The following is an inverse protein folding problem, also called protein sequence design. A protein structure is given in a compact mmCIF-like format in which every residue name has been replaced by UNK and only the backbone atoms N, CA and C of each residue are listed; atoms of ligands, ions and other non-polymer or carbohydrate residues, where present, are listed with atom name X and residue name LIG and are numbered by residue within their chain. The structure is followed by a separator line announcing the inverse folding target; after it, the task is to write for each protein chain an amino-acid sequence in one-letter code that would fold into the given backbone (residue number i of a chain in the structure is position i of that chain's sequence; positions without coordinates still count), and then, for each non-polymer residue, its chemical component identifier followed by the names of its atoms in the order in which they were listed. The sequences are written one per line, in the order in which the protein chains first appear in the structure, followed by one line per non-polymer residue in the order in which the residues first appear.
data_IF_546119294217
#
_entry.id   IF_546119294217
#
_cell.length_a   1.000
_cell.length_b   1.000
_cell.length_c   1.000
_cell.angle_alpha   90.00
_cell.angle_beta   90.00
_cell.angle_gamma   90.00
#
_symmetry.space_group_name_H-M   'P 1'
#
loop_
_entity.id
_entity.type
_entity.pdbx_description
1 polymer ?
#
# COMPACT_ATOMS: atom_id res chain seq x y z
N UNK A 1 -28.61 25.71 0.36
CA UNK A 1 -27.84 25.25 1.52
C UNK A 1 -28.27 24.04 1.88
N UNK A 2 -27.60 23.41 2.95
CA UNK A 2 -28.25 21.99 3.09
C UNK A 2 -29.88 21.85 3.87
N UNK A 3 -30.10 23.33 4.00
CA UNK A 3 -31.89 23.25 4.84
C UNK A 3 -32.44 22.91 3.21
N UNK A 4 -32.23 23.25 2.38
CA UNK A 4 -33.15 23.42 0.63
C UNK A 4 -32.72 21.78 0.30
N UNK A 5 -31.40 21.00 0.41
CA UNK A 5 -31.61 19.58 0.35
C UNK A 5 -32.16 18.34 1.33
N UNK A 6 -32.21 18.68 2.19
CA UNK A 6 -33.01 18.15 3.55
C UNK A 6 -34.61 18.24 3.44
N UNK A 7 -34.59 19.84 2.90
CA UNK A 7 -36.03 19.89 2.16
C UNK A 7 -36.85 18.90 1.59
N UNK A 8 -35.66 19.16 0.43
CA UNK A 8 -36.01 18.35 -0.96
C UNK A 8 -36.03 16.67 -0.79
N UNK A 9 -35.16 16.69 0.11
CA UNK A 9 -35.27 15.13 0.09
C UNK A 9 -36.74 14.53 1.14
N UNK A 10 -36.87 15.34 1.69
CA UNK A 10 -38.37 15.33 2.59
C UNK A 10 -39.41 15.31 2.08
N UNK A 11 -39.28 16.39 0.36
CA UNK A 11 -40.45 16.42 -0.38
C UNK A 11 -40.26 15.19 -1.19
N UNK A 12 -39.64 14.74 -1.68
CA UNK A 12 -39.12 13.40 -2.64
C UNK A 12 -39.86 12.19 -1.80
N UNK A 13 -39.13 11.80 -0.35
CA UNK A 13 -39.34 11.18 0.48
C UNK A 13 -41.46 10.72 0.24
N UNK A 14 -41.71 11.88 0.84
CA UNK A 14 -43.49 12.21 1.04
C UNK A 14 -43.93 12.17 -0.29
N UNK A 15 -43.07 12.15 -1.24
CA UNK A 15 -44.04 12.27 -2.78
C UNK A 15 -44.08 10.53 -3.25
N UNK A 16 -43.06 9.87 -3.00
CA UNK A 16 -42.90 8.53 -3.13
C UNK A 16 -43.41 8.03 -2.36
N UNK A 17 -44.03 8.31 -1.17
CA UNK A 17 -44.56 7.67 0.02
C UNK A 17 -45.85 7.96 -1.03
N UNK A 18 -46.41 8.98 -1.60
CA UNK A 18 -47.65 8.94 -2.39
C UNK A 18 -48.51 8.32 -3.28
N UNK A 19 -47.14 8.36 -4.40
CA UNK A 19 -46.83 7.48 -5.95
C UNK A 19 -47.27 9.16 -6.31
N UNK A 20 -47.04 10.17 -6.27
CA UNK A 20 -47.19 11.59 -6.85
C UNK A 20 -46.32 11.96 -8.14
N UNK A 21 -46.13 12.17 -8.98
CA UNK A 21 -44.99 12.41 -10.04
C UNK A 21 -44.26 13.98 -9.23
N UNK A 22 -43.11 13.31 -9.33
CA UNK A 22 -41.85 14.41 -8.66
C UNK A 22 -41.86 15.84 -9.27
N UNK A 23 -41.05 16.62 -8.78
CA UNK A 23 -41.03 17.56 -9.19
C UNK A 23 -39.75 17.83 -10.29
N UNK A 24 -40.01 18.49 -11.71
CA UNK A 24 -39.03 18.60 -12.50
C UNK A 24 -37.82 18.96 -12.15
N UNK A 25 -36.90 18.31 -12.26
CA UNK A 25 -35.40 19.04 -12.49
C UNK A 25 -34.92 19.43 -13.65
N UNK A 26 -34.62 20.19 -14.29
CA UNK A 26 -34.01 20.82 -15.35
C UNK A 26 -34.78 20.44 -16.44
N UNK A 27 -36.52 20.67 -16.66
CA UNK A 27 -37.40 20.73 -17.33
C UNK A 27 -38.48 19.56 -17.47
N UNK A 28 -37.39 17.99 -16.98
CA UNK A 28 -37.79 16.86 -17.90
C UNK A 28 -38.80 16.42 -16.41
N UNK A 29 -39.66 15.17 -16.21
CA UNK A 29 -40.35 14.66 -15.27
C UNK A 29 -39.47 13.14 -15.39
N UNK A 30 -39.43 13.36 -13.42
CA UNK A 30 -38.39 12.22 -12.91
C UNK A 30 -39.24 11.72 -12.87
N UNK A 31 -39.14 10.03 -13.85
CA UNK A 31 -40.02 8.93 -13.61
C UNK A 31 -39.30 7.94 -12.47
N UNK A 32 -38.10 7.71 -12.43
CA UNK A 32 -37.27 7.15 -11.61
C UNK A 32 -36.47 7.82 -9.99
N UNK A 33 -37.21 7.68 -8.94
CA UNK A 33 -36.23 7.99 -8.04
C UNK A 33 -34.71 7.91 -7.43
N UNK A 34 -34.53 7.03 -8.29
CA UNK A 34 -33.29 6.41 -7.84
C UNK A 34 -32.61 7.49 -9.11
N UNK A 35 -32.87 7.67 -9.77
CA UNK A 35 -32.22 8.34 -10.84
C UNK A 35 -32.21 9.65 -10.62
N UNK A 36 -33.12 10.87 -10.04
CA UNK A 36 -33.28 11.70 -9.25
C UNK A 36 -32.60 11.76 -8.22
N UNK A 37 -32.26 10.33 -7.29
CA UNK A 37 -31.36 10.29 -5.90
C UNK A 37 -30.09 11.02 -6.42
N UNK A 38 -29.85 9.85 -7.06
CA UNK A 38 -28.49 9.91 -8.00
C UNK A 38 -28.17 11.22 -8.78
N UNK A 39 -28.50 12.09 -9.41
CA UNK A 39 -28.72 13.35 -10.18
C UNK A 39 -28.70 14.43 -8.54
N UNK A 40 -29.39 14.60 -8.22
CA UNK A 40 -29.05 15.26 -6.04
C UNK A 40 -27.75 14.97 -5.29
N UNK A 41 -26.95 14.01 -5.42
CA UNK A 41 -25.62 13.22 -5.52
C UNK A 41 -24.85 14.18 -5.69
N UNK A 42 -25.25 14.08 -7.46
CA UNK A 42 -24.02 14.31 -8.45
C UNK A 42 -24.35 16.26 -8.62
N UNK A 43 -25.21 16.54 -8.53
CA UNK A 43 -25.33 18.06 -7.90
C UNK A 43 -24.56 18.83 -6.95
N UNK A 44 -25.15 17.77 -5.62
CA UNK A 44 -24.10 18.37 -4.38
C UNK A 44 -22.50 17.73 -4.46
N UNK A 45 -21.74 17.18 -5.03
CA UNK A 45 -20.67 16.76 -5.44
C UNK A 45 -19.78 17.71 -6.39
N UNK A 46 -20.68 18.22 -7.63
CA UNK A 46 -20.03 19.51 -8.01
C UNK A 46 -20.19 20.56 -7.31
N UNK A 47 -21.34 20.78 -6.71
CA UNK A 47 -21.01 22.10 -5.45
C UNK A 47 -19.87 22.52 -4.73
N UNK A 48 -19.81 20.96 -3.73
CA UNK A 48 -18.03 20.73 -3.42
C UNK A 48 -16.69 21.32 -3.85
N UNK A 49 -16.58 20.57 -5.37
CA UNK A 49 -15.84 20.53 -6.24
C UNK A 49 -15.76 22.11 -6.65
N UNK A 50 -16.56 22.76 -6.78
CA UNK A 50 -16.93 24.66 -7.16
C UNK A 50 -16.47 25.04 -5.98
N UNK A 51 -16.51 24.38 -4.71
CA UNK A 51 -16.51 25.38 -3.54
C UNK A 51 -14.56 25.11 -3.13
N UNK A 52 -14.29 23.88 -3.35
CA UNK A 52 -12.53 23.62 -3.41
C UNK A 52 -11.98 24.10 -4.00
N UNK A 53 -12.47 24.57 -5.34
CA UNK A 53 -11.55 25.09 -6.84
C UNK A 53 -11.78 26.92 -6.25
N UNK A 54 -13.12 27.19 -5.84
CA UNK A 54 -12.92 28.70 -4.93
C UNK A 54 -12.03 28.96 -3.77
N UNK A 55 -12.02 28.47 -2.98
CA UNK A 55 -10.65 28.13 -2.09
C UNK A 55 -9.71 28.10 -2.62
N UNK A 56 -9.44 27.41 -3.67
CA UNK A 56 -7.59 27.19 -4.32
C UNK A 56 -7.66 28.15 -4.88
N UNK A 57 -8.43 29.14 -5.58
CA UNK A 57 -8.56 30.21 -6.76
C UNK A 57 -8.41 31.47 -5.64
N UNK A 58 -9.11 31.70 -4.54
CA UNK A 58 -8.75 32.89 -3.63
C UNK A 58 -7.56 32.79 -2.73
N UNK A 59 -7.04 31.53 -2.11
CA UNK A 59 -5.26 31.23 -1.56
C UNK A 59 -4.10 31.13 -2.59
N UNK A 60 -4.77 30.87 -4.11
CA UNK A 60 -3.49 31.49 -5.09
C UNK A 60 -3.75 33.42 -5.51
N UNK A 61 -4.74 33.99 -4.65
CA UNK A 61 -5.14 35.43 -5.34
C UNK A 61 -4.54 35.68 -4.05
N UNK A 62 -4.52 35.58 -2.46
CA UNK A 62 -3.88 35.91 -1.74
C UNK A 62 -2.28 35.87 -1.52
N UNK A 63 -1.57 36.99 -1.75
CA UNK A 63 -0.24 36.52 -1.80
C UNK A 63 1.23 36.13 -1.14
N UNK A 64 0.17 35.20 0.36
CA UNK A 64 0.41 35.40 1.48
C UNK A 64 0.77 33.85 1.93
N UNK A 65 0.69 32.84 0.94
CA UNK A 65 0.48 31.67 1.24
C UNK A 65 1.89 30.69 0.45
N UNK A 66 2.36 29.96 1.33
CA UNK A 66 3.40 29.11 0.17
C UNK A 66 2.25 27.99 -0.12
N UNK A 67 3.19 27.95 -2.00
CA UNK A 67 2.33 27.35 -3.23
C UNK A 67 1.89 25.56 -2.74
N UNK A 68 3.06 25.10 -1.78
CA UNK A 68 3.05 23.61 -1.38
C UNK A 68 1.57 23.84 0.18
N UNK A 69 1.48 24.68 0.25
CA UNK A 69 0.21 24.74 1.81
C UNK A 69 -1.25 24.70 0.79
N UNK A 70 -1.34 25.08 -0.66
CA UNK A 70 -2.30 25.90 -0.96
C UNK A 70 -2.62 24.74 -1.43
N UNK A 71 -2.14 23.52 -2.47
CA UNK A 71 -1.83 22.60 -3.09
C UNK A 71 -2.72 21.64 -1.99
N UNK A 72 -1.82 21.51 -0.78
CA UNK A 72 -2.57 20.45 -0.41
C UNK A 72 -3.71 20.63 0.73
N UNK A 73 -4.53 22.34 0.43
CA UNK A 73 -5.58 22.58 1.06
C UNK A 73 -6.47 21.95 0.10
N UNK A 74 -6.34 22.03 -1.37
CA UNK A 74 -6.97 22.02 -2.42
C UNK A 74 -7.15 20.51 -2.16
N UNK A 75 -6.12 19.76 -2.44
CA UNK A 75 -5.83 17.56 -2.37
C UNK A 75 -6.96 17.44 -0.95
N UNK A 76 -6.64 18.31 0.09
CA UNK A 76 -7.79 17.98 1.05
C UNK A 76 -9.28 18.33 0.79
N UNK A 77 -9.30 19.23 0.12
CA UNK A 77 -10.77 19.33 -0.19
C UNK A 77 -11.22 18.79 -1.09
N UNK A 78 -10.21 18.33 -1.96
CA UNK A 78 -10.95 17.48 -3.13
C UNK A 78 -11.51 15.97 -2.55
N UNK A 79 -10.21 15.31 -1.75
CA UNK A 79 -10.08 14.52 -0.95
C UNK A 79 -11.82 14.19 -0.48
N UNK A 80 -12.31 15.75 0.97
CA UNK A 80 -13.57 15.33 1.54
C UNK A 80 -14.77 15.34 0.24
N UNK A 81 -14.81 16.32 -1.07
CA UNK A 81 -15.73 15.90 -2.10
C UNK A 81 -15.48 14.85 -2.44
N UNK A 82 -14.74 13.74 -2.68
CA UNK A 82 -14.92 12.41 -2.83
C UNK A 82 -15.14 11.41 -1.84
N UNK A 83 -15.04 11.78 -0.79
CA UNK A 83 -15.71 11.33 0.38
C UNK A 83 -17.47 11.65 1.19
N UNK A 84 -17.57 12.66 0.44
CA UNK A 84 -18.91 13.25 0.20
C UNK A 84 -19.73 12.63 -1.06
N UNK A 85 -18.91 11.80 -1.45
CA UNK A 85 -19.48 11.68 -3.49
C UNK A 85 -20.03 10.57 -3.31
N UNK A 86 -19.53 9.27 -2.22
CA UNK A 86 -20.34 8.33 -2.64
C UNK A 86 -19.49 6.71 -2.03
N UNK A 87 -18.33 7.39 -0.89
CA UNK A 87 -17.98 6.62 0.08
C UNK A 87 -18.51 6.43 1.08
N UNK A 88 -19.03 5.20 1.76
CA UNK A 88 -20.22 4.77 2.75
C UNK A 88 -19.67 4.61 3.74
N UNK A 89 -18.33 5.22 4.12
CA UNK A 89 -17.76 5.22 5.19
C UNK A 89 -18.37 5.68 6.09
N UNK A 90 -18.70 4.87 7.28
CA UNK A 90 -19.75 5.54 8.59
C UNK A 90 -20.83 4.81 8.38
N UNK A 91 -21.50 4.39 7.41
CA UNK A 91 -22.80 3.59 7.23
C UNK A 91 -23.19 2.40 8.51
N UNK A 92 -24.00 2.58 9.46
CA UNK A 92 -24.10 1.07 9.87
C UNK A 92 -24.42 0.04 9.33
N UNK A 93 -23.67 -1.43 9.05
CA UNK A 93 -24.46 -2.21 8.31
C UNK A 93 -24.90 -3.32 9.39
N UNK A 94 -26.51 -3.52 9.38
CA UNK A 94 -26.83 -5.23 10.17
C UNK A 94 -25.85 -5.84 9.72
N UNK A 95 -26.35 -6.87 10.64
CA UNK A 95 -25.21 -8.17 10.26
C UNK A 95 -26.13 -8.94 9.06
N UNK A 96 -27.49 -9.12 8.75
CA UNK A 96 -27.78 -8.97 7.66
C UNK A 96 -27.14 -8.62 6.23
N UNK A 97 -27.24 -7.37 6.30
CA UNK A 97 -26.60 -6.52 5.21
C UNK A 97 -25.31 -7.17 4.95
N UNK A 98 -24.23 -7.89 5.89
CA UNK A 98 -23.04 -8.14 6.03
C UNK A 98 -22.95 -9.97 5.76
N UNK A 99 -24.29 -10.63 5.70
CA UNK A 99 -24.07 -12.01 5.49
C UNK A 99 -23.69 -12.46 4.09
N UNK A 100 -24.22 -11.75 3.10
CA UNK A 100 -23.83 -12.33 1.70
C UNK A 100 -22.33 -12.00 1.39
N UNK A 101 -22.03 -10.84 1.61
CA UNK A 101 -20.45 -10.51 1.97
C UNK A 101 -19.47 -11.82 2.52
N UNK A 102 -19.88 -11.99 3.56
CA UNK A 102 -19.13 -13.09 4.21
C UNK A 102 -19.11 -14.05 4.04
N UNK A 103 -20.31 -14.94 3.33
CA UNK A 103 -20.77 -16.00 3.01
C UNK A 103 -19.47 -15.98 1.70
N UNK A 104 -19.74 -15.19 0.67
CA UNK A 104 -18.94 -15.10 0.11
C UNK A 104 -17.44 -15.03 -0.08
N UNK A 105 -17.63 -14.23 0.92
CA UNK A 105 -15.12 -14.53 1.38
C UNK A 105 -15.29 -15.95 2.39
N UNK A 106 -16.06 -16.42 2.55
CA UNK A 106 -15.83 -18.17 2.84
C UNK A 106 -16.08 -19.03 2.05
N UNK A 107 -16.51 -18.74 1.20
CA UNK A 107 -16.23 -19.79 0.12
C UNK A 107 -15.31 -19.22 -0.61
N UNK A 108 -14.44 -18.32 -0.84
CA UNK A 108 -13.65 -17.89 -2.00
C UNK A 108 -12.30 -18.66 -1.08
N UNK A 109 -12.34 -18.58 0.19
CA UNK A 109 -11.29 -19.00 1.09
C UNK A 109 -11.78 -20.59 0.95
N UNK A 110 -12.61 -21.27 1.24
CA UNK A 110 -12.58 -22.77 0.75
C UNK A 110 -12.01 -23.12 -0.86
N UNK A 111 -12.14 -22.20 -1.12
CA UNK A 111 -11.93 -22.60 -2.71
C UNK A 111 -10.54 -22.39 -3.34
N UNK A 112 -9.99 -21.04 -2.88
CA UNK A 112 -8.60 -21.25 -2.73
C UNK A 112 -7.68 -21.87 -1.81
N UNK A 113 -8.30 -22.42 -0.93
CA UNK A 113 -7.58 -23.62 0.00
C UNK A 113 -7.39 -25.02 -0.66
N UNK A 114 -8.94 -25.26 -1.09
CA UNK A 114 -9.16 -26.59 -2.19
C UNK A 114 -8.02 -26.52 -2.91
N UNK A 115 -7.57 -25.13 -3.93
CA UNK A 115 -6.69 -25.05 -5.13
C UNK A 115 -5.57 -24.89 -4.72
N UNK A 116 -4.77 -25.15 -3.03
CA UNK A 116 -3.22 -24.71 -2.73
C UNK A 116 -3.21 -23.53 -3.43
N UNK A 117 -4.01 -22.40 -3.16
CA UNK A 117 -3.84 -20.69 -3.75
C UNK A 117 -4.14 -20.35 -2.03
N UNK A 118 -3.20 -18.92 -1.91
CA UNK A 118 -3.60 -18.39 -0.78
C UNK A 118 -4.11 -16.91 -1.30
N UNK A 119 -5.27 -16.44 -0.38
CA UNK A 119 -6.35 -15.31 -0.81
C UNK A 119 -5.26 -13.94 -1.30
N UNK A 120 -4.26 -13.99 -0.25
CA UNK A 120 -3.63 -12.61 -0.64
C UNK A 120 -2.41 -12.90 -1.45
N UNK A 121 -1.79 -11.79 -2.09
CA UNK A 121 -0.79 -11.78 -2.90
C UNK A 121 0.50 -12.53 -2.39
N UNK A 122 0.78 -13.51 -3.56
CA UNK A 122 1.93 -14.35 -3.00
C UNK A 122 3.16 -14.14 -2.62
N UNK A 123 4.10 -14.32 -2.07
CA UNK A 123 5.43 -13.87 -1.78
C UNK A 123 6.14 -14.00 -2.30
N UNK A 124 6.14 -15.54 -3.04
CA UNK A 124 7.08 -16.08 -3.38
C UNK A 124 7.88 -17.33 -2.57
N UNK A 125 7.45 -16.93 -1.48
CA UNK A 125 7.91 -18.11 0.22
C UNK A 125 7.12 -18.57 0.30
N UNK A 126 7.09 -20.06 -0.14
CA UNK A 126 5.99 -20.98 -0.16
C UNK A 126 5.51 -20.96 1.55
N UNK A 127 6.30 -20.66 2.55
CA UNK A 127 6.34 -21.35 4.22
C UNK A 127 5.47 -19.67 4.52
N UNK A 128 6.21 -19.07 4.45
CA UNK A 128 5.50 -17.53 4.81
C UNK A 128 4.36 -17.29 3.66
N UNK A 129 3.75 -17.38 2.74
CA UNK A 129 2.60 -17.57 1.91
C UNK A 129 1.37 -18.79 2.98
N UNK A 130 1.71 -19.75 3.13
CA UNK A 130 0.95 -20.51 4.24
C UNK A 130 0.56 -19.95 5.30
N UNK A 131 1.78 -19.39 6.14
CA UNK A 131 1.41 -18.86 7.56
C UNK A 131 0.88 -17.74 7.77
N UNK A 132 1.09 -16.97 6.31
CA UNK A 132 0.01 -15.58 6.47
C UNK A 132 -1.43 -15.72 5.60
N UNK A 133 -1.45 -16.46 4.78
CA UNK A 133 -2.39 -16.84 3.77
C UNK A 133 -1.77 -15.88 2.45
N UNK A 134 -0.99 -15.30 2.45
CA UNK A 134 -0.07 -14.11 1.55
C UNK A 134 -0.27 -13.08 1.95
N UNK A 135 0.08 -11.76 1.54
CA UNK A 135 0.36 -10.61 1.50
C UNK A 135 -1.55 -10.25 1.13
N UNK A 136 -2.45 -10.13 2.44
CA UNK A 136 -3.79 -9.38 1.88
C UNK A 136 -3.61 -8.01 2.36
N UNK A 137 -5.08 -8.18 2.16
CA UNK A 137 -5.26 -6.10 1.86
C UNK A 137 -5.08 -5.91 3.36
N UNK A 138 -4.59 -4.33 3.57
CA UNK A 138 -4.42 -3.67 4.80
C UNK A 138 -2.70 -3.27 4.94
N UNK A 139 -2.35 -3.01 5.92
CA UNK A 139 -0.76 -2.55 5.96
C UNK A 139 0.17 -3.70 6.90
N UNK A 140 0.70 -3.96 6.21
CA UNK A 140 1.76 -5.11 6.45
C UNK A 140 3.28 -3.85 6.92
N UNK A 141 3.81 -3.95 8.05
CA UNK A 141 4.89 -3.82 8.71
C UNK A 141 6.16 -4.97 8.09
N UNK A 142 7.12 -4.38 7.68
CA UNK A 142 8.42 -5.05 8.11
C UNK A 142 9.93 -4.04 8.37
N UNK A 143 10.42 -4.91 9.20
CA UNK A 143 11.08 -4.45 10.30
C UNK A 143 12.76 -4.89 9.60
N UNK A 144 13.43 -4.30 9.74
CA UNK A 144 15.03 -4.86 9.77
C UNK A 144 16.21 -4.44 9.84
N UNK A 145 17.44 -4.47 10.16
CA UNK A 145 18.41 -3.77 10.31
C UNK A 145 19.09 -3.19 8.87
N UNK A 146 19.96 -2.11 8.82
CA UNK A 146 20.67 -2.23 7.57
C UNK A 146 21.63 -2.73 7.10
N UNK A 147 21.20 -3.19 6.08
CA UNK A 147 21.93 -4.34 5.44
C UNK A 147 21.28 -5.61 5.50
N UNK A 148 20.22 -6.00 6.58
CA UNK A 148 19.44 -7.05 6.46
C UNK A 148 18.89 -7.74 5.19
N UNK A 149 18.81 -7.19 4.03
CA UNK A 149 18.03 -7.07 2.60
C UNK A 149 16.72 -6.66 2.71
N UNK A 150 16.28 -5.83 3.51
CA UNK A 150 15.42 -5.41 3.35
C UNK A 150 14.32 -5.05 1.94
N UNK A 151 15.13 -4.48 1.64
CA UNK A 151 15.07 -3.70 -0.17
C UNK A 151 15.35 -4.81 -1.31
N UNK A 152 15.67 -5.51 -1.16
CA UNK A 152 15.96 -6.72 -1.89
C UNK A 152 14.36 -7.54 -1.51
N UNK A 153 13.82 -7.97 -0.65
CA UNK A 153 12.86 -8.51 -0.13
C UNK A 153 11.63 -8.10 -0.66
N UNK A 154 11.74 -6.64 -0.28
CA UNK A 154 10.13 -5.95 -0.94
C UNK A 154 10.71 -5.79 -2.51
N UNK A 155 11.36 -6.01 -3.22
CA UNK A 155 11.92 -6.20 -4.50
C UNK A 155 11.22 -7.24 -5.38
N UNK A 156 12.14 -8.57 -4.64
CA UNK A 156 11.17 -9.49 -4.50
C UNK A 156 9.70 -9.54 -4.67
N UNK A 157 9.43 -9.40 -3.62
CA UNK A 157 7.91 -9.11 -3.71
C UNK A 157 6.99 -8.52 -4.77
N UNK A 158 7.56 -7.20 -4.78
CA UNK A 158 6.66 -6.79 -5.67
C UNK A 158 7.28 -7.14 -7.56
N UNK A 159 8.13 -7.93 -8.25
CA UNK A 159 8.48 -8.93 -8.64
C UNK A 159 7.50 -9.74 -8.95
N UNK A 160 7.22 -10.32 -7.91
CA UNK A 160 6.06 -11.59 -7.56
C UNK A 160 4.30 -11.35 -8.20
N UNK A 161 3.74 -10.29 -7.69
CA UNK A 161 3.05 -8.97 -7.55
C UNK A 161 2.84 -8.77 -9.40
N UNK A 162 3.81 -8.36 -10.13
CA UNK A 162 4.14 -7.65 -11.10
C UNK A 162 3.83 -9.17 -12.10
N UNK A 163 4.65 -9.84 -12.11
CA UNK A 163 4.88 -10.99 -13.00
C UNK A 163 3.09 -11.90 -12.96
N UNK A 164 2.66 -11.78 -11.93
CA UNK A 164 1.17 -12.10 -11.50
C UNK A 164 0.54 -11.28 -12.30
N UNK A 165 0.50 -9.99 -13.00
CA UNK A 165 -0.31 -9.12 -13.52
C UNK A 165 -0.82 -8.04 -12.43
N UNK A 166 -0.51 -7.98 -11.33
CA UNK A 166 -0.88 -7.15 -10.28
C UNK A 166 0.28 -6.32 -10.18
N UNK A 167 -0.43 -4.56 -10.06
CA UNK A 167 0.62 -3.57 -10.09
C UNK A 167 0.94 -3.58 -9.05
N UNK A 168 2.53 -3.33 -9.39
CA UNK A 168 3.31 -2.95 -7.93
C UNK A 168 4.09 -1.78 -7.81
N UNK A 169 3.56 -1.24 -7.17
CA UNK A 169 4.51 0.41 -7.02
C UNK A 169 5.54 0.55 -5.56
N UNK A 170 7.11 0.55 -6.43
CA UNK A 170 7.52 0.50 -5.28
C UNK A 170 8.29 2.36 -4.77
N UNK A 171 7.80 2.65 -3.75
CA UNK A 171 8.00 3.75 -3.77
C UNK A 171 9.38 3.78 -2.91
N UNK A 172 10.66 4.86 -3.04
CA UNK A 172 11.69 4.84 -2.42
C UNK A 172 12.37 6.31 -2.24
N UNK A 173 12.56 5.95 -0.61
CA UNK A 173 13.36 7.42 -0.50
C UNK A 173 15.11 7.58 -0.04
N UNK A 174 15.27 5.98 -0.94
CA UNK A 174 17.43 5.67 -0.10
C UNK A 174 17.58 5.87 -1.83
N UNK A 175 17.56 4.97 -2.49
CA UNK A 175 17.68 4.61 -3.74
C UNK A 175 17.32 4.73 -4.89
N UNK A 176 17.44 5.46 -6.11
CA UNK A 176 16.97 5.64 -7.51
C UNK A 176 16.33 4.77 -7.97
N UNK A 177 15.33 4.80 -8.78
CA UNK A 177 14.12 4.34 -9.18
C UNK A 177 15.08 3.56 -10.12
N UNK A 178 16.31 3.93 -11.14
CA UNK A 178 17.06 3.18 -11.97
C UNK A 178 17.67 1.90 -11.31
N UNK A 179 18.19 2.50 -9.95
CA UNK A 179 19.28 1.50 -9.00
C UNK A 179 18.02 0.07 -9.10
N UNK A 180 16.97 0.91 -8.46
CA UNK A 180 16.10 -0.64 -8.24
C UNK A 180 15.80 -1.13 -9.51
N UNK A 181 15.62 -0.66 -10.61
CA UNK A 181 14.98 -1.52 -11.37
C UNK A 181 16.41 -2.41 -11.92
N UNK A 182 17.17 -1.82 -11.92
CA UNK A 182 18.97 -2.52 -12.10
C UNK A 182 18.85 -3.65 -11.33
N UNK A 183 18.53 -3.88 -10.06
CA UNK A 183 18.76 -4.41 -9.08
C UNK A 183 17.51 -5.81 -9.30
N UNK A 184 16.15 -5.25 -9.46
CA UNK A 184 15.42 -6.11 -10.16
C UNK A 184 15.30 -6.79 -10.96
N UNK A 185 15.78 -6.50 -12.22
CA UNK A 185 16.51 -7.14 -13.40
C UNK A 185 17.36 -8.00 -13.34
N UNK A 186 18.41 -7.82 -12.59
CA UNK A 186 19.67 -8.83 -12.36
C UNK A 186 18.97 -9.74 -11.60
N UNK A 187 18.58 -9.23 -10.48
CA UNK A 187 17.86 -10.62 -9.46
C UNK A 187 16.86 -11.26 -10.11
N UNK A 188 15.88 -11.22 -11.38
CA UNK A 188 15.32 -12.08 -12.13
C UNK A 188 16.09 -12.80 -13.04
N UNK A 189 17.31 -12.02 -13.62
CA UNK A 189 17.62 -13.20 -14.61
C UNK A 189 19.15 -13.77 -13.84
N UNK A 190 19.25 -13.51 -12.26
CA UNK A 190 20.18 -14.56 -12.19
C UNK A 190 21.43 -13.72 -12.38
N UNK A 191 22.03 -12.30 -12.77
CA UNK A 191 23.06 -11.84 -13.25
C UNK A 191 23.84 -10.70 -11.52
N UNK A 192 24.77 -10.48 -11.32
CA UNK A 192 25.23 -9.76 -10.47
C UNK A 192 25.45 -8.35 -10.43
N UNK A 193 24.59 -8.08 -9.90
CA UNK A 193 24.32 -6.14 -9.72
C UNK A 193 25.67 -5.56 -9.90
N UNK A 194 26.57 -5.95 -8.78
CA UNK A 194 27.97 -5.47 -8.77
C UNK A 194 28.68 -5.61 -10.15
N UNK A 195 28.89 -6.34 -10.86
CA UNK A 195 29.20 -6.18 -12.36
C UNK A 195 28.65 -5.14 -12.81
N UNK A 196 28.07 -4.95 -13.00
CA UNK A 196 27.28 -3.55 -13.69
C UNK A 196 27.67 -2.29 -13.02
N UNK A 197 27.58 -2.13 -11.81
CA UNK A 197 28.25 -1.00 -10.59
C UNK A 197 29.79 -0.31 -11.05
N UNK A 198 30.22 -1.88 -11.36
CA UNK A 198 31.87 -1.50 -11.65
C UNK A 198 32.36 -1.78 -13.20
N UNK A 199 31.02 -1.60 -14.13
CA UNK A 199 31.30 -1.77 -15.26
C UNK A 199 32.22 -2.65 -16.18
N UNK A 200 31.94 -3.90 -15.17
CA UNK A 200 32.74 -5.30 -15.76
C UNK A 200 31.10 -5.86 -16.29
N UNK A 201 30.10 -5.21 -16.37
CA UNK A 201 29.01 -6.54 -16.62
C UNK A 201 28.72 -6.38 -17.86
N UNK A 202 28.33 -7.88 -18.59
CA UNK A 202 27.86 -8.08 -20.15
C UNK A 202 26.56 -6.89 -20.44
N UNK A 203 26.59 -5.95 -20.99
CA UNK A 203 25.82 -4.97 -21.56
C UNK A 203 24.90 -6.11 -22.52
N UNK A 204 24.85 -7.10 -22.76
CA UNK A 204 24.82 -8.22 -24.30
C UNK A 204 23.56 -8.85 -23.54
N UNK A 205 23.98 -9.26 -22.47
CA UNK A 205 22.99 -10.15 -21.58
C UNK A 205 22.26 -9.61 -20.26
N UNK A 206 22.61 -8.31 -20.46
CA UNK A 206 21.58 -7.12 -19.44
C UNK A 206 20.20 -7.15 -20.51
N UNK A 207 20.45 -6.74 -21.60
CA UNK A 207 19.94 -6.24 -22.92
C UNK A 207 18.50 -7.87 -22.77
N UNK A 208 19.43 -9.04 -22.93
CA UNK A 208 18.65 -10.31 -23.29
C UNK A 208 17.55 -10.28 -22.24
N UNK A 209 18.31 -10.23 -21.16
CA UNK A 209 17.37 -10.23 -19.93
C UNK A 209 16.27 -9.09 -19.46
N UNK A 210 16.27 -7.99 -20.35
CA UNK A 210 15.61 -7.06 -20.37
C UNK A 210 14.09 -7.76 -21.25
N UNK A 211 15.01 -8.51 -22.34
CA UNK A 211 13.64 -8.53 -23.35
C UNK A 211 13.00 -9.62 -22.93
N UNK A 212 13.69 -10.61 -21.73
CA UNK A 212 12.86 -12.05 -21.73
C UNK A 212 11.81 -11.69 -20.60
N UNK A 213 12.14 -10.53 -19.37
CA UNK A 213 11.98 -10.52 -18.23
C UNK A 213 10.27 -9.03 -18.45
N UNK A 214 10.59 -8.54 -19.70
CA UNK A 214 9.87 -7.36 -20.11
C UNK A 214 8.27 -7.68 -19.40
N UNK A 215 7.51 -8.61 -20.17
CA UNK A 215 6.40 -8.67 -19.24
C UNK A 215 6.23 -9.11 -18.09
N UNK A 216 6.89 -9.76 -17.79
CA UNK A 216 7.08 -10.59 -15.82
C UNK A 216 6.98 -8.87 -15.14
N UNK A 217 7.93 -7.65 -15.61
CA UNK A 217 8.00 -6.96 -14.98
C UNK A 217 7.01 -5.31 -15.48
N UNK A 218 6.45 -5.88 -16.46
CA UNK A 218 5.46 -4.54 -16.90
C UNK A 218 4.84 -3.97 -16.19
N UNK A 219 4.40 -4.42 -15.06
CA UNK A 219 3.15 -4.12 -13.92
C UNK A 219 3.83 -3.57 -12.96
N UNK A 220 5.57 -3.90 -13.32
CA UNK A 220 6.32 -2.71 -11.79
C UNK A 220 6.92 -1.46 -12.11
N UNK A 221 6.53 -0.19 -10.87
CA UNK A 221 6.69 0.88 -10.75
C UNK A 221 7.58 1.52 -10.21
N UNK A 222 8.45 2.21 -9.94
CA UNK A 222 9.35 3.04 -9.54
C UNK A 222 8.80 4.06 -9.12
N UNK A 223 8.52 4.96 -8.10
CA UNK A 223 8.54 6.19 -7.53
C UNK A 223 9.52 6.79 -6.82
N UNK A 224 10.31 8.11 -7.30
CA UNK A 224 11.02 8.23 -6.06
C UNK A 224 10.25 9.39 -5.47
N UNK A 225 10.65 9.33 -3.74
CA UNK A 225 9.88 9.82 -2.90
C UNK A 225 10.75 10.99 -2.51
N UNK A 226 9.22 12.04 -2.61
CA UNK A 226 10.02 13.71 -2.04
C UNK A 226 9.32 13.82 -0.47
N UNK A 227 9.96 14.71 0.29
CA UNK A 227 9.59 15.24 1.19
C UNK A 227 8.13 15.68 1.18
N UNK A 228 7.77 15.97 0.28
CA UNK A 228 6.52 17.48 -0.11
C UNK A 228 5.57 16.04 -0.88
N UNK A 229 5.75 14.53 -0.99
CA UNK A 229 4.88 14.33 -0.99
C UNK A 229 3.67 13.46 -0.09
N UNK A 230 2.44 13.07 -0.84
CA UNK A 230 1.29 13.08 0.43
C UNK A 230 1.10 11.70 0.19
N UNK A 231 0.48 11.25 0.97
CA UNK A 231 0.00 10.18 0.49
C UNK A 231 -1.70 9.56 -0.30
N UNK A 232 -2.20 10.95 -0.33
CA UNK A 232 -3.19 11.13 -1.54
C UNK A 232 -2.61 11.25 -3.14
N UNK A 233 -1.29 11.56 -3.19
CA UNK A 233 -0.47 11.32 -4.44
C UNK A 233 -0.15 10.06 -4.69
N UNK A 234 0.16 9.53 -3.14
CA UNK A 234 0.55 7.83 -4.14
C UNK A 234 -0.56 6.69 -4.40
N UNK A 235 -1.59 6.87 -3.50
CA UNK A 235 -2.98 6.65 -3.78
C UNK A 235 -3.53 6.74 -5.60
N UNK A 236 -3.24 8.21 -5.49
CA UNK A 236 -4.01 8.62 -7.15
C UNK A 236 -2.91 7.87 -8.21
N UNK A 237 -1.72 7.54 -8.05
CA UNK A 237 -0.92 7.14 -8.87
C UNK A 237 -1.30 5.41 -8.98
N UNK A 238 -1.86 5.20 -7.48
CA UNK A 238 -1.78 3.72 -6.99
C UNK A 238 -3.42 3.26 -8.45
N UNK A 239 -4.23 4.05 -8.19
CA UNK A 239 -5.36 4.04 -8.83
C UNK A 239 -5.04 4.15 -10.32
N UNK A 240 -4.15 4.96 -10.98
CA UNK A 240 -3.99 4.80 -12.09
C UNK A 240 -3.52 3.89 -12.93
N UNK A 241 -2.42 2.75 -11.97
CA UNK A 241 -1.53 1.76 -12.07
C UNK A 241 -2.55 0.40 -12.27
N UNK A 242 -4.06 0.64 -11.17
CA UNK A 242 -4.69 -0.14 -11.57
C UNK A 242 -5.94 -0.23 -12.72
N UNK A 243 -6.05 0.84 -12.94
CA UNK A 243 -6.96 0.85 -13.90
C UNK A 243 -6.05 0.82 -15.28
N UNK A 244 -5.16 1.68 -15.71
CA UNK A 244 -3.58 0.82 -16.95
C UNK A 244 -3.56 -0.67 -16.89
N UNK A 245 -3.82 -1.10 -16.14
CA UNK A 245 -3.91 -2.74 -16.31
C UNK A 245 -5.21 -3.43 -16.03
N UNK A 246 -6.27 -2.79 -15.72
CA UNK A 246 -7.43 -3.22 -15.33
C UNK A 246 -7.34 -4.09 -14.54
N UNK A 247 -6.58 -4.10 -13.00
CA UNK A 247 -6.31 -4.95 -12.20
C UNK A 247 -7.55 -4.35 -10.90
N UNK A 248 -8.21 -4.98 -10.14
CA UNK A 248 -8.79 -4.54 -8.83
C UNK A 248 -8.11 -4.60 -7.53
N UNK A 249 -6.66 -5.21 -7.63
CA UNK A 249 -5.93 -4.44 -6.66
C UNK A 249 -4.69 -4.57 -7.06
N UNK A 250 -3.78 -3.84 -6.21
CA UNK A 250 -2.27 -3.22 -6.15
C UNK A 250 -1.34 -3.75 -5.58
N UNK A 251 0.11 -3.83 -5.17
CA UNK A 251 0.76 -4.20 -3.93
C UNK A 251 1.48 -2.13 -3.93
N UNK A 252 1.83 -2.30 -2.74
CA UNK A 252 2.36 -0.80 -2.72
C UNK A 252 3.41 -1.27 -1.64
N UNK A 253 4.71 -0.37 -1.62
CA UNK A 253 5.65 -0.61 -1.09
C UNK A 253 6.30 0.58 -0.70
N UNK A 254 6.48 1.14 0.52
CA UNK A 254 7.03 1.97 0.98
C UNK A 254 8.48 1.92 1.58
N UNK A 255 9.92 2.63 0.83
CA UNK A 255 10.69 1.85 1.52
C UNK A 255 11.67 3.24 1.43
N UNK A 256 11.75 4.03 2.74
CA UNK A 256 11.21 3.50 3.83
C UNK A 256 10.44 4.70 5.06
N UNK A 257 9.65 4.53 5.64
CA UNK A 257 9.02 5.24 6.20
C UNK A 257 9.48 6.41 7.24
N UNK A 258 10.44 6.09 7.63
CA UNK A 258 11.10 7.27 8.62
C UNK A 258 11.87 8.45 8.16
N UNK A 259 12.20 8.00 7.05
CA UNK A 259 12.57 8.89 5.82
C UNK A 259 11.64 10.15 5.24
N UNK A 260 10.74 9.31 4.83
CA UNK A 260 9.35 10.82 4.60
C UNK A 260 8.50 10.80 5.46
N UNK A 261 8.56 10.89 6.83
CA UNK A 261 7.93 11.20 7.84
C UNK A 261 8.64 12.29 8.19
N UNK A 262 9.99 11.83 8.19
CA UNK A 262 10.96 13.09 8.77
C UNK A 262 11.20 14.09 8.06
N UNK A 263 10.86 13.59 6.56
CA UNK A 263 10.83 15.10 5.45
C UNK A 263 9.60 15.86 5.57
N UNK A 264 8.22 15.20 5.95
CA UNK A 264 6.72 15.71 5.69
C UNK A 264 6.42 16.51 7.21
N UNK A 265 6.88 15.87 8.21
CA UNK A 265 6.60 16.71 9.34
C UNK A 265 7.37 17.72 10.41
N UNK A 266 7.87 18.44 9.40
CA UNK A 266 8.92 19.34 10.03
C UNK A 266 8.56 20.83 10.90
N UNK A 267 7.63 19.95 12.25
CA UNK A 267 7.07 21.14 12.87
C UNK A 267 7.29 20.92 14.18
N UNK A 268 8.72 20.31 14.80
CA UNK A 268 8.51 20.57 16.21
C UNK A 268 7.86 19.35 16.92
N UNK A 269 7.53 18.06 16.63
CA UNK A 269 6.93 17.28 16.80
C UNK A 269 7.46 15.77 17.57
N UNK A 270 7.65 15.32 18.52
CA UNK A 270 8.16 13.58 18.64
C UNK A 270 8.43 13.01 17.34
N UNK A 271 9.45 12.70 16.53
CA UNK A 271 9.33 11.88 15.55
C UNK A 271 8.77 10.70 15.39
N UNK A 272 8.49 9.91 16.73
CA UNK A 272 7.51 8.67 16.94
C UNK A 272 5.83 9.25 16.59
N UNK A 273 5.54 10.32 16.53
CA UNK A 273 4.40 11.07 16.54
C UNK A 273 4.17 11.39 14.99
N UNK A 274 5.07 11.66 14.00
CA UNK A 274 4.97 11.84 12.95
C UNK A 274 5.26 10.42 11.73
N UNK A 275 5.79 9.40 12.12
CA UNK A 275 6.08 8.05 11.96
C UNK A 275 4.82 7.56 12.10
N UNK A 276 3.93 7.89 13.26
CA UNK A 276 2.34 7.21 13.52
C UNK A 276 1.24 8.05 13.48
N UNK A 277 1.55 8.93 12.56
CA UNK A 277 0.84 9.53 11.78
C UNK A 277 0.78 9.38 10.27
N UNK A 278 1.56 9.55 9.76
CA UNK A 278 2.42 8.56 8.19
C UNK A 278 1.63 6.79 8.40
N UNK A 279 1.97 6.47 9.43
CA UNK A 279 1.52 4.75 9.11
C UNK A 279 -0.06 5.01 9.53
N UNK A 280 -0.90 5.61 10.08
CA UNK A 280 -2.31 5.78 9.72
C UNK A 280 -2.63 6.42 8.39
N UNK A 281 -2.40 7.36 7.98
CA UNK A 281 -2.78 7.60 6.92
C UNK A 281 -2.02 6.64 5.90
N UNK A 282 -1.33 5.96 5.93
CA UNK A 282 -1.05 4.80 4.91
C UNK A 282 -2.14 3.65 5.05
N UNK A 283 -2.54 3.60 5.90
CA UNK A 283 -3.66 2.71 6.48
C UNK A 283 -4.67 3.09 5.92
N UNK A 284 -5.50 3.83 6.33
CA UNK A 284 -6.60 4.77 6.10
C UNK A 284 -7.34 5.80 5.05
N UNK A 285 -6.20 6.09 4.26
CA UNK A 285 -6.05 7.00 3.12
C UNK A 285 -5.98 5.62 2.11
N UNK A 286 -4.87 5.05 1.90
CA UNK A 286 -4.60 4.56 1.09
C UNK A 286 -4.91 2.78 0.89
N UNK A 287 -4.18 1.91 2.14
CA UNK A 287 -4.74 0.50 1.93
C UNK A 287 -6.12 0.22 2.11
N UNK A 288 -6.58 0.57 3.47
CA UNK A 288 -8.33 0.17 3.56
C UNK A 288 -8.96 0.74 2.20
N UNK A 289 -9.01 2.08 1.42
CA UNK A 289 -10.08 2.78 0.35
C UNK A 289 -9.75 1.87 -0.66
N UNK A 290 -8.76 1.17 -1.20
CA UNK A 290 -8.59 0.31 -2.32
C UNK A 290 -8.60 -0.64 -1.87
N UNK A 291 -8.61 -1.61 -0.94
CA UNK A 291 -8.95 -2.57 -0.38
C UNK A 291 -6.99 -3.37 -1.42
N UNK A 292 -6.00 -2.61 -0.91
CA UNK A 292 -4.53 -3.39 -1.22
C UNK A 292 -3.31 -3.77 0.04
N UNK A 293 -2.88 -4.42 -0.32
CA UNK A 293 -1.93 -4.65 0.17
C UNK A 293 -0.74 -3.23 0.66
N UNK A 294 -0.70 -2.92 1.44
CA UNK A 294 0.20 -1.77 1.94
C UNK A 294 1.72 -2.41 2.26
N UNK A 295 3.08 -2.43 2.10
CA UNK A 295 3.96 -2.80 2.84
C UNK A 295 4.90 -1.75 3.41
N UNK A 296 4.79 -1.35 4.65
CA UNK A 296 5.79 -0.33 4.81
C UNK A 296 7.43 -0.72 5.35
N UNK A 297 7.95 -0.33 5.04
CA UNK A 297 9.22 -0.54 5.89
C UNK A 297 9.64 -0.05 6.56
N UNK A 298 10.46 -0.24 8.06
CA UNK A 298 10.77 0.63 9.01
C UNK A 298 12.66 -0.16 8.90
N UNK A 299 13.14 1.05 9.99
CA UNK A 299 14.54 0.51 10.17
C UNK A 299 14.32 0.14 11.53
N UNK A 300 15.15 -0.81 12.27
CA UNK A 300 15.12 -1.18 13.71
C UNK A 300 16.47 -0.51 14.27
N UNK A 301 16.16 -0.23 15.25
CA UNK A 301 17.76 0.35 16.06
C UNK A 301 18.13 -0.61 16.85
N UNK A 302 19.92 0.12 16.76
CA UNK A 302 20.68 -1.10 17.05
C UNK A 302 20.72 -1.59 18.44
N UNK A 303 19.98 -1.02 19.27
CA UNK A 303 19.70 -1.55 20.76
C UNK A 303 18.99 -2.98 20.91
N UNK A 304 18.07 -3.46 19.86
CA UNK A 304 17.32 -4.08 19.95
C UNK A 304 18.03 -5.87 19.24
N UNK A 305 19.10 -5.78 19.33
CA UNK A 305 20.12 -6.97 18.70
C UNK A 305 19.60 -8.31 19.11
N UNK A 306 19.38 -8.50 20.54
CA UNK A 306 19.38 -9.93 20.33
C UNK A 306 17.82 -10.30 20.31
N UNK A 307 16.35 -9.47 20.39
CA UNK A 307 15.64 -9.97 20.47
C UNK A 307 14.63 -9.39 19.14
N UNK A 308 13.98 -10.10 17.79
CA UNK A 308 13.14 -9.46 16.84
C UNK A 308 12.19 -9.55 17.89
N UNK A 309 11.72 -8.16 18.72
CA UNK A 309 10.66 -8.08 19.92
C UNK A 309 10.07 -6.63 19.23
N UNK A 310 8.76 -6.13 19.38
CA UNK A 310 8.20 -5.02 19.36
C UNK A 310 8.99 -3.65 20.12
N UNK A 311 10.11 -3.84 20.81
CA UNK A 311 10.61 -3.37 21.88
C UNK A 311 12.08 -2.64 21.21
N UNK A 312 12.31 -3.44 19.61
CA UNK A 312 13.29 -3.29 18.98
C UNK A 312 12.49 -2.03 17.76
N UNK A 313 11.36 -2.08 17.56
CA UNK A 313 10.78 -0.81 16.86
C UNK A 313 10.89 0.17 17.49
N UNK A 314 12.02 0.60 16.93
CA UNK A 314 12.52 2.01 18.03
C UNK A 314 11.97 2.97 18.12
N UNK A 315 10.60 3.22 17.51
CA UNK A 315 10.34 4.57 17.12
C UNK A 315 8.56 4.67 17.10
N UNK A 316 8.24 3.21 17.43
CA UNK A 316 6.45 3.36 17.65
C UNK A 316 5.93 2.52 17.95
N UNK A 317 5.41 2.27 19.18
CA UNK A 317 3.71 1.19 19.18
C UNK A 317 3.01 1.28 18.22
N UNK A 318 2.91 2.82 17.29
CA UNK A 318 2.29 2.82 16.71
C UNK A 318 2.25 1.90 14.94
N UNK A 319 3.55 1.49 14.62
CA UNK A 319 3.80 0.24 13.93
C UNK A 319 3.41 -0.44 14.53
N UNK A 320 3.27 -1.39 15.67
CA UNK A 320 2.63 -2.37 16.20
C UNK A 320 1.04 -2.59 15.94
N UNK A 321 0.35 -1.32 16.72
CA UNK A 321 -0.86 -1.45 17.23
C UNK A 321 -1.73 -1.38 15.42
N UNK A 322 -0.89 -0.23 14.34
CA UNK A 322 -1.47 0.25 13.13
C UNK A 322 -1.08 -1.26 12.06
N UNK A 323 -0.10 -1.83 12.21
CA UNK A 323 -0.23 -2.83 11.43
C UNK A 323 -1.02 -3.97 11.33
N UNK A 324 -1.69 -4.36 10.38
CA UNK A 324 -2.17 -5.79 10.25
C UNK A 324 -1.34 -6.98 10.57
N UNK A 325 -0.17 -7.08 9.44
CA UNK A 325 1.06 -7.72 10.09
C UNK A 325 2.21 -7.24 10.18
N UNK A 326 3.03 -7.36 11.15
CA UNK A 326 4.31 -6.65 11.74
C UNK A 326 5.35 -8.45 11.68
N UNK A 327 6.13 -7.88 10.82
CA UNK A 327 7.32 -8.88 10.35
C UNK A 327 8.67 -8.52 10.56
N UNK A 328 9.41 -9.07 11.30
CA UNK A 328 11.20 -8.66 11.62
C UNK A 328 12.08 -9.57 10.54
N UNK A 329 12.81 -9.05 9.68
CA UNK A 329 14.14 -9.99 9.39
C UNK A 329 15.02 -9.62 9.65
N UNK A 330 15.82 -10.83 10.60
CA UNK A 330 17.18 -10.63 11.26
C UNK A 330 18.20 -11.56 10.65
N UNK A 331 19.22 -11.50 11.36
CA UNK A 331 20.35 -12.36 10.53
C UNK A 331 20.08 -13.80 11.75
N UNK A 332 20.03 -14.78 10.99
CA UNK A 332 20.22 -16.10 11.92
C UNK A 332 20.94 -16.93 11.88
N UNK A 333 22.24 -15.97 12.82
CA UNK A 333 23.67 -16.74 12.64
C UNK A 333 23.63 -17.46 14.09
N UNK A 334 22.77 -18.13 14.76
CA UNK A 334 23.08 -19.53 15.44
C UNK A 334 22.04 -20.47 15.13
N UNK A 335 22.10 -21.98 14.69
CA UNK A 335 21.28 -22.83 14.99
C UNK A 335 21.90 -23.56 16.09
N UNK A 336 20.33 -23.94 17.02
CA UNK A 336 21.16 -24.75 17.96
C UNK A 336 22.05 -24.25 18.90
N UNK A 337 22.26 -23.23 19.17
CA UNK A 337 23.32 -22.45 19.75
C UNK A 337 24.93 -22.62 19.14
N UNK A 338 24.76 -23.32 17.50
CA UNK A 338 26.42 -22.93 16.95
C UNK A 338 26.17 -21.79 16.21
N UNK A 339 27.51 -21.09 15.66
CA UNK A 339 27.38 -20.33 14.63
C UNK A 339 27.29 -21.31 13.18
N UNK A 340 26.51 -20.53 12.65
CA UNK A 340 26.28 -21.15 11.36
C UNK A 340 27.73 -20.97 10.51
N UNK A 341 28.36 -22.13 9.66
CA UNK A 341 29.52 -21.54 8.47
C UNK A 341 29.13 -20.27 7.92
N UNK A 342 30.32 -19.69 7.81
CA UNK A 342 30.22 -18.16 7.39
C UNK A 342 30.24 -18.23 5.78
N UNK A 343 29.30 -18.44 5.53
CA UNK A 343 29.35 -18.36 3.43
C UNK A 343 29.00 -16.71 3.04
N UNK A 344 30.35 -16.43 2.51
CA UNK A 344 30.64 -14.79 1.98
C UNK A 344 29.24 -14.50 1.07
N UNK A 345 29.06 -15.53 0.38
CA UNK A 345 27.81 -15.22 -1.03
C UNK A 345 26.30 -15.75 -0.41
N UNK A 346 26.18 -16.57 0.61
CA UNK A 346 25.03 -16.56 1.66
C UNK A 346 25.17 -16.44 3.15
N UNK A 347 23.78 -15.56 3.47
CA UNK A 347 23.75 -15.29 4.79
C UNK A 347 22.45 -16.16 5.34
N UNK A 348 22.17 -17.04 6.48
CA UNK A 348 21.25 -17.16 7.25
C UNK A 348 20.16 -16.12 7.71
N UNK A 349 19.30 -16.08 7.23
CA UNK A 349 18.10 -14.84 7.98
C UNK A 349 16.38 -15.50 8.30
N UNK A 350 16.32 -15.06 8.93
CA UNK A 350 14.70 -15.45 9.76
C UNK A 350 13.70 -14.49 9.44
N UNK A 351 12.50 -14.70 8.61
CA UNK A 351 11.52 -13.57 8.87
C UNK A 351 10.78 -14.04 9.76
N UNK A 352 10.37 -13.31 11.07
CA UNK A 352 9.85 -13.23 12.13
C UNK A 352 8.02 -13.13 12.09
N UNK A 353 7.76 -13.40 11.97
CA UNK A 353 6.11 -12.84 11.94
C UNK A 353 5.50 -12.63 13.55
N UNK A 354 5.56 -11.75 13.84
CA UNK A 354 5.33 -11.23 14.98
C UNK A 354 4.18 -10.74 15.37
N UNK A 355 3.24 -10.42 14.65
CA UNK A 355 1.78 -9.79 14.36
C UNK A 355 1.23 -10.49 13.51
N UNK A 356 -0.34 -11.28 13.05
CA UNK A 356 -0.84 -11.26 11.85
C UNK A 356 -2.35 -11.29 12.81
N UNK A 357 -3.10 -10.54 11.95
CA UNK A 357 -4.79 -10.66 11.66
C UNK A 357 -4.97 -11.21 10.90
N UNK A 358 -4.66 -11.81 10.33
CA UNK A 358 -4.83 -13.05 8.72
C UNK A 358 -4.92 -14.73 8.83
N UNK A 359 -3.75 -15.01 9.89
CA UNK A 359 -3.57 -16.06 10.41
C UNK A 359 -2.54 -16.49 11.70
N UNK A 360 -1.68 -17.02 11.16
CA UNK A 360 -0.76 -17.52 12.80
C UNK A 360 0.58 -17.00 12.35
N UNK A 361 1.18 -16.60 13.78
CA UNK A 361 2.67 -15.95 13.76
C UNK A 361 3.30 -17.21 13.69
N UNK A 362 4.62 -16.72 13.40
CA UNK A 362 5.40 -18.11 13.40
C UNK A 362 7.14 -16.85 12.74
N UNK A 363 7.78 -17.92 12.90
CA UNK A 363 9.35 -18.37 11.62
C UNK A 363 9.76 -18.71 10.48
N UNK A 364 9.89 -17.83 9.27
CA UNK A 364 10.33 -18.62 8.44
C UNK A 364 12.14 -18.46 8.27
N UNK A 365 12.75 -19.14 8.21
CA UNK A 365 13.78 -19.27 8.08
C UNK A 365 14.83 -19.22 6.25
N UNK A 366 15.53 -18.18 6.46
CA UNK A 366 15.86 -17.77 4.65
C UNK A 366 17.10 -17.84 4.41
N UNK A 367 17.44 -18.24 3.40
CA UNK A 367 19.12 -17.85 2.99
C UNK A 367 18.76 -16.63 2.00
N UNK A 368 19.65 -15.49 2.76
CA UNK A 368 19.65 -14.48 1.28
C UNK A 368 21.02 -14.34 0.90
N UNK A 369 21.31 -14.50 -0.67
CA UNK A 369 21.53 -14.06 -1.35
C UNK A 369 22.02 -12.51 -1.72
N UNK A 370 23.21 -12.08 -1.29
CA UNK A 370 23.19 -10.34 -1.94
C UNK A 370 23.76 -10.24 -3.29
N UNK A 371 24.72 -11.21 -3.41
CA UNK A 371 25.14 -10.80 -4.80
C UNK A 371 23.90 -10.98 -6.29
N UNK A 372 23.30 -12.21 -5.73
CA UNK A 372 22.03 -12.76 -6.71
C UNK A 372 20.50 -11.32 -6.12
N UNK A 373 20.89 -10.82 -5.53
CA UNK A 373 19.26 -9.65 -5.15
C UNK A 373 18.38 -10.71 -4.44
N UNK A 374 18.45 -11.60 -3.96
CA UNK A 374 17.96 -13.10 -3.81
C UNK A 374 17.34 -13.67 -2.29
N UNK A 375 16.12 -13.84 -1.58
CA UNK A 375 16.09 -14.72 -0.42
C UNK A 375 15.30 -15.64 -0.82
N UNK A 376 15.59 -16.71 -0.48
CA UNK A 376 14.95 -18.22 -0.56
C UNK A 376 14.63 -18.89 0.49
N UNK A 377 13.75 -19.74 0.85
CA UNK A 377 13.62 -20.28 1.71
C UNK A 377 14.49 -21.66 2.18
N UNK A 378 14.84 -21.79 3.36
CA UNK A 378 16.18 -22.98 3.43
C UNK A 378 15.61 -24.14 3.56
N UNK A 379 15.60 -25.30 2.18
CA UNK A 379 15.88 -26.81 2.40
C UNK A 379 15.58 -26.86 3.93
N UNK A 380 14.85 -27.97 4.16
CA UNK A 380 14.99 -28.68 4.65
C UNK A 380 15.98 -30.30 4.77
#
# INVERSE_FOLDING_TARGET
SSRECRALYEQMEQAAAKRETFPQVDGEPVNDVGAAARRVVELYQRRLLVRAMDALKNGLAEAEGDTASIISQAESALAAARLAAGDRVGEAKSFSDLWPAILANVQAVAEAHKAGKTLGLKTGIPKLDQLTGGLQTGLHILAAQPGAGKTTLCLQWAREAAASGIPALFLTFDETPERLALKTLCAAAGLRVKQFAEGSGDLAKLEAARREHAEQLRALYFIEGAASMTVSQLRARTMQAMERHGAETAFVVVDYVQRWAGGRYHGGGEFRHDIGKLIGELRDELANPLRVPVLAVSSQNRQGLDKPDFFSLAESSALEYTGDTVMFLVDDEKKNGRALPSDPDNRAVKLAVRKNRFGAQGDVRLIFSPHLGRLREEAR
#
